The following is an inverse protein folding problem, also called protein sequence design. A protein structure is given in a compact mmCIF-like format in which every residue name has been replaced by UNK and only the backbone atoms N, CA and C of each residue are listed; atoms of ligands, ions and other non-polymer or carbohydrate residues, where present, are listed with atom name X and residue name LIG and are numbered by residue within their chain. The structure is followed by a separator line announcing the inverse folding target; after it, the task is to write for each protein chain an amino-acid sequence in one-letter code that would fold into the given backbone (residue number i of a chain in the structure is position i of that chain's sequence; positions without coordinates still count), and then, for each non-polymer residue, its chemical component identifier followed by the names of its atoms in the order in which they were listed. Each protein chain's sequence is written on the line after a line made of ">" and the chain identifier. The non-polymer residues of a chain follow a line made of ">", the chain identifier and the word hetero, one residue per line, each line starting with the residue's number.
data_IF_561395199183
#
_entry.id   IF_561395199183
#
_cell.length_a   1.000
_cell.length_b   1.000
_cell.length_c   1.000
_cell.angle_alpha   90.00
_cell.angle_beta   90.00
_cell.angle_gamma   90.00
#
_symmetry.space_group_name_H-M   'P 1'
#
loop_
_entity.id
_entity.type
_entity.pdbx_description
1 polymer ?
#
# COMPACT_ATOMS: atom_id res chain seq x y z
N UNK A 1 -10.58 13.82 6.71
CA UNK A 1 -9.42 12.46 6.73
C UNK A 1 -9.80 11.85 8.13
N UNK A 2 -9.37 10.35 7.60
CA UNK A 2 -9.73 8.97 8.37
C UNK A 2 -8.49 8.33 8.77
N UNK A 3 -8.19 8.04 10.00
CA UNK A 3 -7.16 7.13 10.09
C UNK A 3 -7.67 6.16 11.05
N UNK A 4 -7.05 4.88 10.30
CA UNK A 4 -7.07 3.73 11.42
C UNK A 4 -5.67 3.12 11.79
N UNK A 5 -5.75 2.95 13.06
CA UNK A 5 -4.63 2.32 13.78
C UNK A 5 -5.42 1.17 14.45
N UNK A 6 -4.47 -0.15 13.94
CA UNK A 6 -4.41 -1.59 14.64
C UNK A 6 -3.37 -2.16 14.66
N UNK A 7 -3.79 -3.68 15.77
CA UNK A 7 -2.72 -4.00 16.63
C UNK A 7 -2.74 -5.23 15.80
N UNK A 8 -1.39 -6.22 15.25
CA UNK A 8 -1.44 -7.39 15.01
C UNK A 8 -0.20 -7.62 13.82
N UNK A 9 -0.19 -8.59 12.87
CA UNK A 9 0.32 -8.59 11.80
C UNK A 9 0.33 -7.78 10.91
N UNK A 10 1.13 -7.01 10.23
CA UNK A 10 0.81 -5.34 9.37
C UNK A 10 -0.14 -5.99 8.03
N UNK A 11 0.19 -7.22 7.27
CA UNK A 11 -0.28 -7.50 6.29
C UNK A 11 -1.52 -8.09 6.22
N UNK A 12 -1.68 -8.93 7.30
CA UNK A 12 -3.66 -8.93 7.69
C UNK A 12 -4.27 -8.29 7.91
N UNK A 13 -4.21 -7.24 9.06
CA UNK A 13 -4.54 -6.52 9.19
C UNK A 13 -5.12 -5.23 8.28
N UNK A 14 -3.43 -4.70 7.20
CA UNK A 14 -4.41 -4.14 6.13
C UNK A 14 -5.30 -4.31 5.21
N UNK A 15 -4.91 -6.20 4.77
CA UNK A 15 -5.82 -6.95 3.71
C UNK A 15 -7.66 -6.71 4.40
N UNK A 16 -7.41 -7.07 6.01
CA UNK A 16 -8.89 -7.38 7.13
C UNK A 16 -9.29 -5.65 6.86
N UNK A 17 -8.61 -4.64 6.41
CA UNK A 17 -9.22 -3.27 6.83
C UNK A 17 -9.61 -3.15 5.42
N UNK A 18 -9.09 -3.43 4.12
CA UNK A 18 -9.20 -3.09 2.83
C UNK A 18 -10.38 -3.93 2.41
N UNK A 19 -11.06 -5.19 3.11
CA UNK A 19 -12.34 -5.80 3.05
C UNK A 19 -13.61 -5.41 3.87
N UNK A 20 -13.28 -5.28 5.54
CA UNK A 20 -14.02 -4.59 5.90
C UNK A 20 -14.42 -3.20 5.59
N UNK A 21 -13.57 -2.41 4.98
CA UNK A 21 -13.90 -0.92 4.74
C UNK A 21 -14.18 -0.93 2.83
N UNK A 22 -15.44 -1.30 2.54
CA UNK A 22 -15.58 -1.40 1.32
C UNK A 22 -15.21 0.03 0.58
N UNK A 23 -15.77 1.08 1.15
CA UNK A 23 -15.46 2.15 0.16
C UNK A 23 -13.90 2.60 -0.14
N UNK A 24 -12.90 1.95 0.90
CA UNK A 24 -11.51 1.94 0.09
C UNK A 24 -11.34 1.14 -1.71
N UNK A 25 -11.15 1.99 -2.17
CA UNK A 25 -10.82 1.83 -3.87
C UNK A 25 -9.71 1.54 -4.55
N UNK A 26 -8.50 2.38 -3.63
CA UNK A 26 -7.07 1.66 -4.06
C UNK A 26 -6.12 2.17 -2.89
N UNK A 27 -5.52 1.11 -2.73
CA UNK A 27 -3.92 1.24 -2.03
C UNK A 27 -2.86 1.42 -2.48
N UNK A 28 -2.10 3.09 -1.88
CA UNK A 28 -0.89 3.56 -2.39
C UNK A 28 -0.01 3.35 -1.39
N UNK A 29 1.11 3.15 -1.41
CA UNK A 29 2.25 2.00 -0.87
C UNK A 29 3.71 3.23 -1.49
N UNK A 30 3.88 3.44 -0.39
CA UNK A 30 5.38 4.68 -0.32
C UNK A 30 6.46 3.11 -0.25
N UNK A 31 7.48 3.57 -1.54
CA UNK A 31 8.25 2.32 -1.59
C UNK A 31 9.76 3.15 -1.30
N UNK A 32 10.46 2.35 -0.57
CA UNK A 32 11.53 2.88 -0.12
C UNK A 32 13.05 2.83 -1.55
N UNK A 33 13.47 3.93 -1.94
CA UNK A 33 14.53 3.85 -3.26
C UNK A 33 15.75 4.03 -2.65
N UNK A 34 16.05 4.08 -1.42
CA UNK A 34 17.64 3.47 -0.72
C UNK A 34 18.10 1.90 -0.96
N UNK A 35 16.87 1.07 -0.46
CA UNK A 35 16.89 -0.11 -0.01
C UNK A 35 17.27 -1.42 -1.09
N UNK A 36 17.48 -2.43 -1.61
CA UNK A 36 17.34 -3.33 -2.80
C UNK A 36 15.98 -3.85 -2.80
N UNK A 37 14.86 -4.01 -1.66
CA UNK A 37 13.84 -4.38 -1.69
C UNK A 37 13.31 -3.31 -1.15
N UNK A 38 11.92 -3.09 -1.76
CA UNK A 38 11.10 -2.01 -1.54
C UNK A 38 10.33 -2.16 -0.52
N UNK A 39 10.94 -2.89 0.28
CA UNK A 39 10.09 -3.48 2.23
C UNK A 39 9.34 -4.44 1.94
N UNK A 40 9.05 -4.63 3.42
CA UNK A 40 8.61 -6.09 3.38
C UNK A 40 7.01 -6.24 3.30
N UNK A 41 6.55 -4.98 3.33
CA UNK A 41 4.46 -5.45 3.01
C UNK A 41 4.78 -5.18 1.83
N UNK A 42 5.56 -4.24 0.72
CA UNK A 42 5.69 -4.36 -0.77
C UNK A 42 5.96 -5.67 -1.10
N UNK A 43 6.65 -6.35 -0.57
CA UNK A 43 7.51 -7.27 -1.23
C UNK A 43 6.08 -8.57 -1.01
N UNK A 44 5.88 -8.73 0.18
CA UNK A 44 4.57 -9.04 0.67
C UNK A 44 3.67 -9.86 -0.67
N UNK A 45 2.56 -8.12 -0.68
CA UNK A 45 1.80 -7.86 -1.53
C UNK A 45 1.93 -8.04 -2.80
N UNK A 46 3.48 -8.09 -3.46
CA UNK A 46 3.74 -8.57 -4.66
C UNK A 46 4.33 -9.93 -5.19
N UNK A 47 4.04 -10.89 -4.16
CA UNK A 47 4.44 -11.80 -4.43
C UNK A 47 3.41 -13.04 -3.46
N UNK A 48 2.66 -12.83 -2.97
CA UNK A 48 1.42 -13.48 -2.25
C UNK A 48 0.41 -13.00 -2.14
N UNK A 49 0.64 -11.24 -1.47
CA UNK A 49 -1.15 -10.33 -1.77
C UNK A 49 -1.92 -9.59 -2.41
N UNK A 50 -1.32 -9.74 -3.74
CA UNK A 50 -2.05 -9.53 -5.14
C UNK A 50 -3.01 -9.99 -5.30
N UNK A 51 -3.33 -11.30 -4.98
CA UNK A 51 -4.21 -11.93 -5.33
C UNK A 51 -5.08 -12.41 -4.33
N UNK A 52 -5.22 -11.42 -3.13
CA UNK A 52 -5.87 -11.56 -1.79
C UNK A 52 -6.31 -9.88 -1.92
N UNK A 53 -5.68 -8.86 -2.36
CA UNK A 53 -6.52 -7.58 -1.94
C UNK A 53 -7.21 -7.24 -3.70
N UNK A 54 -8.46 -6.90 -2.54
CA UNK A 54 -9.41 -6.52 -3.62
C UNK A 54 -9.52 -5.67 -4.44
N UNK A 55 -8.46 -4.67 -3.77
CA UNK A 55 -8.41 -3.43 -4.91
C UNK A 55 -7.04 -2.93 -5.70
N UNK A 56 -6.90 -2.32 -6.27
CA UNK A 56 -5.87 -1.93 -7.18
C UNK A 56 -4.60 -1.50 -6.50
N UNK A 57 -3.27 -1.91 -6.24
CA UNK A 57 -2.22 -1.49 -5.34
C UNK A 57 -1.13 -0.63 -6.31
N UNK A 58 -1.14 0.23 -6.06
CA UNK A 58 0.08 1.49 -6.89
C UNK A 58 1.52 1.86 -5.96
N UNK A 59 2.46 1.34 -6.24
CA UNK A 59 3.38 1.13 -5.65
C UNK A 59 4.69 3.06 -5.88
N UNK A 60 4.30 3.75 -5.26
CA UNK A 60 4.90 4.80 -5.55
C UNK A 60 6.81 5.21 -4.86
N UNK A 61 7.56 5.42 -5.89
CA UNK A 61 8.83 5.78 -5.04
C UNK A 61 8.95 6.55 -4.22
N UNK A 62 9.67 6.59 -3.06
CA UNK A 62 9.78 8.11 -2.58
C UNK A 62 10.52 8.93 -2.72
N UNK A 63 11.31 8.90 -4.32
CA UNK A 63 12.26 10.21 -4.94
C UNK A 63 11.10 11.42 -5.54
N UNK A 64 10.47 10.70 -5.80
CA UNK A 64 8.96 11.61 -6.60
C UNK A 64 9.47 13.04 -5.54
N UNK A 65 8.80 13.90 -6.61
CA UNK A 65 8.03 15.21 -5.81
C UNK A 65 6.74 15.46 -5.72
N UNK A 66 6.31 16.13 -4.62
CA UNK A 66 5.04 16.52 -4.91
C UNK A 66 4.06 16.58 -6.27
N UNK A 67 4.78 17.29 -6.64
CA UNK A 67 4.47 17.81 -8.76
C UNK A 67 4.05 17.11 -9.28
N UNK A 68 5.20 15.81 -8.80
CA UNK A 68 5.19 14.31 -9.48
C UNK A 68 4.27 13.59 -8.96
N UNK A 69 3.75 13.70 -7.68
CA UNK A 69 2.34 12.88 -7.24
C UNK A 69 1.40 13.12 -7.73
N UNK A 70 1.50 14.73 -7.86
CA UNK A 70 -0.28 15.22 -8.30
C UNK A 70 -0.55 14.75 -9.86
N UNK A 71 0.61 14.54 -10.58
CA UNK A 71 0.24 14.30 -12.19
C UNK A 71 0.06 13.04 -12.12
N UNK A 72 -0.09 11.81 -11.05
CA UNK A 72 -0.58 10.62 -11.60
C UNK A 72 -1.56 10.22 -10.90
N UNK A 73 -3.07 11.21 -10.17
CA UNK A 73 -4.07 11.14 -9.98
C UNK A 73 -5.06 11.74 -10.19
#
# INVERSE_FOLDING_TARGET
>A
PVLYVREGDAREELLTLIDEEKQISLLVLGADTQSETAGPLISFLMAKGASKCRVPITVVPGNLTDEQIDALF
#
